data_IF_787894688036
#
_entry.id   IF_787894688036
#
_cell.length_a   1.000
_cell.length_b   1.000
_cell.length_c   1.000
_cell.angle_alpha   90.00
_cell.angle_beta   90.00
_cell.angle_gamma   90.00
#
_symmetry.space_group_name_H-M   'P 1'
#
loop_
_entity.id
_entity.type
_entity.pdbx_description
1 polymer ?
#
# COMPACT_ATOMS: atom_id res chain seq x y z
N UNK A 1 33.61 2.70 47.09
CA UNK A 1 34.71 2.83 45.50
C UNK A 1 34.26 1.28 45.04
N UNK A 2 33.24 1.52 43.93
CA UNK A 2 32.78 -0.19 43.71
C UNK A 2 33.30 -0.44 42.73
N UNK A 3 34.68 -0.92 42.92
CA UNK A 3 35.40 -1.84 41.38
C UNK A 3 34.72 -2.99 41.88
N UNK A 4 33.91 -2.79 40.37
CA UNK A 4 33.17 -3.96 39.52
C UNK A 4 34.64 -5.02 39.11
N UNK A 5 34.71 -6.35 39.74
CA UNK A 5 35.48 -7.20 39.93
C UNK A 5 35.71 -7.57 37.98
N UNK A 6 37.21 -6.87 37.69
CA UNK A 6 37.14 -6.87 36.39
C UNK A 6 36.66 -8.09 35.53
N UNK A 7 36.83 -9.22 36.21
CA UNK A 7 36.70 -10.48 35.25
C UNK A 7 35.03 -10.63 34.85
N UNK A 8 33.85 -9.50 35.58
CA UNK A 8 32.64 -9.51 35.33
C UNK A 8 32.62 -8.61 34.10
N UNK A 9 33.47 -7.51 34.07
CA UNK A 9 33.71 -6.51 32.98
C UNK A 9 33.93 -7.31 31.57
N UNK A 10 34.97 -8.07 31.69
CA UNK A 10 35.72 -8.64 30.52
C UNK A 10 34.41 -9.72 29.98
N UNK A 11 33.77 -10.38 30.89
CA UNK A 11 33.12 -11.23 30.26
C UNK A 11 31.91 -10.94 30.05
N UNK A 12 31.37 -9.73 30.07
CA UNK A 12 30.25 -8.96 30.12
C UNK A 12 30.48 -8.33 28.30
N UNK A 13 31.83 -7.78 27.94
CA UNK A 13 32.05 -7.01 27.11
C UNK A 13 32.25 -8.53 26.15
N UNK A 14 32.64 -9.00 26.00
CA UNK A 14 32.84 -10.92 25.42
C UNK A 14 31.57 -10.93 24.51
N UNK A 15 30.58 -11.26 25.33
CA UNK A 15 29.65 -11.34 25.39
C UNK A 15 28.73 -9.98 23.77
N UNK A 16 28.87 -8.90 24.73
CA UNK A 16 28.80 -8.00 23.80
C UNK A 16 29.74 -7.98 22.62
N UNK A 17 30.54 -8.28 22.48
CA UNK A 17 31.62 -8.29 20.97
C UNK A 17 31.21 -9.71 20.19
N UNK A 18 30.75 -10.78 20.82
CA UNK A 18 30.23 -11.74 20.07
C UNK A 18 29.01 -11.45 19.32
N UNK A 19 28.05 -11.03 20.24
CA UNK A 19 26.73 -10.73 19.79
C UNK A 19 26.73 -9.47 18.22
N UNK A 20 27.61 -8.21 18.77
CA UNK A 20 27.98 -7.59 17.70
C UNK A 20 28.63 -8.07 16.54
N UNK A 21 29.95 -8.86 16.56
CA UNK A 21 29.88 -9.74 15.54
C UNK A 21 28.92 -10.75 14.99
N UNK A 22 28.69 -11.42 15.73
CA UNK A 22 27.43 -12.23 15.47
C UNK A 22 26.02 -11.52 13.88
N UNK A 23 25.52 -10.19 14.81
CA UNK A 23 24.69 -9.52 13.84
C UNK A 23 25.59 -8.48 12.97
N UNK A 24 26.90 -8.49 12.85
CA UNK A 24 27.89 -8.33 11.67
C UNK A 24 28.11 -9.22 10.61
N UNK A 25 27.58 -10.29 11.20
CA UNK A 25 28.24 -11.84 10.34
C UNK A 25 26.51 -11.67 9.62
N UNK A 26 25.72 -11.60 10.18
CA UNK A 26 24.19 -11.69 9.92
C UNK A 26 23.65 -10.66 8.73
N UNK A 27 24.36 -9.18 8.88
CA UNK A 27 24.14 -8.07 8.59
C UNK A 27 24.78 -7.97 6.94
N UNK A 28 25.80 -9.11 6.91
CA UNK A 28 26.36 -9.30 5.59
C UNK A 28 25.57 -10.25 4.09
N UNK A 29 24.56 -10.77 4.97
CA UNK A 29 23.36 -11.98 4.80
C UNK A 29 21.90 -10.71 4.00
N UNK A 30 22.16 -9.60 4.29
CA UNK A 30 21.27 -8.49 4.39
C UNK A 30 21.13 -8.42 2.79
N UNK A 31 21.91 -8.20 2.13
CA UNK A 31 22.09 -8.06 0.41
C UNK A 31 21.24 -9.65 -0.12
N UNK A 32 21.05 -10.66 0.07
CA UNK A 32 21.12 -12.00 -0.14
C UNK A 32 19.26 -12.31 0.27
N UNK A 33 19.09 -11.74 1.77
CA UNK A 33 16.88 -11.16 1.98
C UNK A 33 16.88 -10.71 0.71
N UNK A 34 15.73 -11.73 0.17
CA UNK A 34 15.14 -11.23 -0.81
C UNK A 34 13.57 -10.23 -0.25
N UNK A 35 13.83 -8.96 0.17
CA UNK A 35 12.67 -7.89 0.16
C UNK A 35 11.74 -8.18 -0.60
N UNK A 36 10.38 -7.81 -0.21
CA UNK A 36 9.34 -6.97 -1.00
C UNK A 36 8.94 -8.35 -1.91
N UNK A 37 8.93 -9.52 -1.67
CA UNK A 37 8.58 -10.64 -2.77
C UNK A 37 6.92 -10.74 -2.22
N UNK A 38 5.67 -10.35 -3.22
CA UNK A 38 4.51 -10.98 -3.46
C UNK A 38 4.05 -12.43 -2.72
N UNK A 39 4.04 -12.83 -1.81
CA UNK A 39 4.10 -13.88 -1.07
C UNK A 39 2.31 -14.22 -0.91
N UNK A 40 1.91 -14.78 -1.10
CA UNK A 40 0.40 -15.03 -1.17
C UNK A 40 0.66 -16.05 -0.01
N UNK A 41 -0.84 -16.25 0.66
CA UNK A 41 -0.80 -17.07 2.13
C UNK A 41 -0.18 -18.83 1.25
N UNK A 42 -1.12 -18.76 0.28
CA UNK A 42 -1.10 -20.15 -0.92
C UNK A 42 0.13 -20.50 -1.06
N UNK A 43 0.56 -19.69 -1.54
CA UNK A 43 2.36 -19.83 -2.50
C UNK A 43 3.27 -19.83 -0.93
N UNK A 44 3.46 -19.52 0.40
CA UNK A 44 3.99 -19.76 1.46
C UNK A 44 3.39 -21.57 1.77
N UNK A 45 2.31 -22.00 1.51
CA UNK A 45 2.11 -23.08 2.01
C UNK A 45 2.46 -23.89 0.67
N UNK A 46 2.66 -23.79 -0.79
CA UNK A 46 3.57 -24.47 -1.44
C UNK A 46 4.64 -24.40 -1.23
N UNK A 47 5.49 -23.54 -0.47
CA UNK A 47 7.21 -23.21 -0.54
C UNK A 47 7.77 -24.34 0.14
N UNK A 48 6.45 -24.54 1.51
CA UNK A 48 6.98 -24.94 2.97
C UNK A 48 6.28 -26.67 2.18
N UNK A 49 5.29 -26.92 1.23
CA UNK A 49 5.36 -28.21 0.78
C UNK A 49 6.87 -28.74 -0.36
N UNK A 50 7.35 -27.64 -0.85
CA UNK A 50 8.56 -28.04 -1.66
C UNK A 50 9.62 -27.92 -0.79
N UNK A 51 9.75 -27.65 -0.02
CA UNK A 51 11.25 -27.50 1.02
C UNK A 51 10.85 -28.94 1.99
N UNK A 52 9.50 -29.61 2.42
CA UNK A 52 9.60 -30.96 2.66
C UNK A 52 10.01 -31.54 1.92
N UNK A 53 9.33 -32.08 0.70
CA UNK A 53 9.58 -32.65 -0.58
C UNK A 53 11.11 -32.83 -0.77
N UNK A 54 12.19 -31.68 -0.66
CA UNK A 54 13.25 -31.23 -1.30
C UNK A 54 13.67 -32.39 -0.12
N UNK A 55 14.25 -32.13 1.07
CA UNK A 55 14.14 -33.00 2.07
C UNK A 55 14.38 -34.40 2.27
N UNK A 56 13.09 -35.01 1.90
CA UNK A 56 12.47 -35.72 1.69
C UNK A 56 13.62 -37.10 0.69
N UNK A 57 13.36 -36.09 -1.02
CA UNK A 57 14.27 -36.69 -1.75
C UNK A 57 16.09 -36.64 -1.61
N UNK A 58 16.43 -36.06 -0.82
CA UNK A 58 18.27 -35.91 -0.31
C UNK A 58 17.70 -37.50 0.45
N UNK A 59 17.18 -37.61 1.32
CA UNK A 59 16.76 -38.55 2.48
C UNK A 59 16.70 -39.92 1.60
N UNK A 60 15.91 -40.01 0.66
CA UNK A 60 15.20 -41.36 0.62
C UNK A 60 15.83 -41.74 -1.48
N UNK A 61 15.98 -40.46 -1.62
CA UNK A 61 16.72 -40.87 -2.91
C UNK A 61 15.69 -41.54 -4.08
N UNK A 62 14.57 -41.51 -4.13
CA UNK A 62 13.57 -42.32 -4.34
C UNK A 62 12.88 -41.52 -5.28
N UNK A 63 12.40 -42.22 -6.83
CA UNK A 63 11.71 -41.27 -7.89
C UNK A 63 10.49 -40.76 -7.66
N UNK A 64 9.62 -41.55 -6.67
CA UNK A 64 8.20 -40.90 -5.87
C UNK A 64 8.51 -39.70 -5.96
N UNK A 65 9.84 -39.22 -4.77
CA UNK A 65 9.96 -38.12 -4.12
C UNK A 65 10.37 -37.33 -5.25
N UNK A 66 11.06 -37.61 -6.10
CA UNK A 66 11.82 -36.32 -7.10
C UNK A 66 10.55 -36.12 -7.85
N UNK A 67 9.59 -37.43 -8.43
CA UNK A 67 8.27 -36.65 -8.80
C UNK A 67 7.45 -35.52 -8.45
N UNK A 68 7.06 -36.27 -6.98
CA UNK A 68 6.22 -35.35 -5.91
C UNK A 68 6.77 -33.27 -6.31
N UNK A 69 8.12 -33.37 -6.12
CA UNK A 69 8.51 -32.08 -5.86
C UNK A 69 9.00 -31.15 -7.14
N UNK A 70 8.38 -32.25 -8.31
CA UNK A 70 8.86 -31.68 -9.86
C UNK A 70 7.61 -30.86 -10.42
N UNK A 71 6.43 -31.85 -9.20
CA UNK A 71 4.51 -31.47 -9.77
C UNK A 71 4.44 -30.16 -8.87
N UNK A 72 5.02 -30.22 -7.58
CA UNK A 72 5.09 -29.29 -6.53
C UNK A 72 5.88 -27.84 -6.91
N UNK A 73 6.45 -27.42 -8.13
CA UNK A 73 7.34 -26.79 -8.69
C UNK A 73 6.60 -26.40 -9.87
N UNK A 74 5.92 -27.37 -10.39
CA UNK A 74 4.82 -26.69 -11.37
C UNK A 74 3.86 -26.08 -10.96
N UNK A 75 2.87 -26.67 -9.62
CA UNK A 75 2.04 -25.96 -8.85
C UNK A 75 2.62 -24.86 -8.66
N UNK A 76 3.26 -24.47 -8.10
CA UNK A 76 4.09 -22.92 -7.75
C UNK A 76 3.95 -21.84 -9.23
N UNK A 77 4.60 -22.56 -10.05
CA UNK A 77 4.58 -22.08 -11.18
C UNK A 77 2.85 -21.46 -11.36
N UNK A 78 2.18 -22.55 -11.61
CA UNK A 78 0.44 -22.27 -11.79
C UNK A 78 0.04 -20.93 -11.15
N UNK A 79 0.17 -21.05 -9.45
CA UNK A 79 0.02 -20.18 -8.65
C UNK A 79 0.10 -19.13 -9.49
N UNK A 80 2.22 -19.06 -9.52
CA UNK A 80 2.28 -17.40 -9.68
C UNK A 80 1.21 -16.93 -11.14
N UNK A 81 1.58 -17.40 -12.04
CA UNK A 81 0.54 -17.18 -13.28
C UNK A 81 -0.88 -16.68 -12.59
N UNK A 82 -1.34 -17.25 -11.68
CA UNK A 82 -2.90 -16.97 -11.66
C UNK A 82 -2.87 -16.07 -10.75
N UNK A 83 -1.99 -15.32 -9.47
CA UNK A 83 -1.75 -14.32 -9.09
C UNK A 83 -1.67 -13.01 -10.22
N UNK A 84 -0.48 -13.59 -11.15
CA UNK A 84 -0.13 -12.29 -11.98
C UNK A 84 -1.84 -11.86 -12.93
N UNK A 85 -2.20 -12.52 -13.13
CA UNK A 85 -3.40 -12.49 -13.95
C UNK A 85 -4.57 -11.80 -12.78
N UNK A 86 -4.63 -12.38 -11.75
CA UNK A 86 -5.76 -11.62 -11.00
C UNK A 86 -4.96 -10.14 -10.48
N UNK A 87 -4.18 -9.72 -10.81
CA UNK A 87 -3.84 -8.55 -10.32
C UNK A 87 -3.62 -7.39 -11.30
N UNK A 88 -3.67 -7.82 -12.67
CA UNK A 88 -3.89 -6.88 -13.92
C UNK A 88 -4.91 -5.84 -13.98
N UNK A 89 -5.82 -5.92 -12.76
CA UNK A 89 -6.47 -4.96 -12.96
C UNK A 89 -6.61 -3.93 -12.57
N UNK A 90 -7.41 -2.58 -13.56
CA UNK A 90 -7.07 -1.17 -12.90
C UNK A 90 -7.78 -0.63 -12.05
N UNK A 91 -7.01 0.39 -11.08
CA UNK A 91 -7.89 0.90 -9.72
C UNK A 91 -7.53 1.91 -9.71
N UNK A 92 -8.21 2.88 -9.44
CA UNK A 92 -8.24 4.06 -8.24
C UNK A 92 -8.14 3.91 -7.21
N UNK A 93 -6.82 4.41 -6.42
CA UNK A 93 -6.70 4.35 -4.80
C UNK A 93 -6.22 5.68 -4.14
N UNK A 94 -7.66 5.87 -3.05
CA UNK A 94 -6.99 7.16 -2.62
C UNK A 94 -6.67 6.55 -0.99
N UNK A 95 -4.97 7.09 -1.09
CA UNK A 95 -4.30 6.08 0.26
C UNK A 95 -4.70 7.25 1.68
N UNK A 96 -4.84 6.59 2.58
CA UNK A 96 -4.81 7.15 4.08
C UNK A 96 -3.76 8.02 4.35
N UNK A 97 -3.13 8.74 4.04
CA UNK A 97 -2.02 9.42 4.94
C UNK A 97 -2.20 10.99 5.19
N UNK A 98 -1.67 10.82 6.73
CA UNK A 98 -2.02 11.90 7.62
C UNK A 98 -1.28 13.14 7.08
N UNK A 99 -2.34 14.55 6.98
CA UNK A 99 -1.38 15.49 6.57
C UNK A 99 -1.25 15.60 4.81
N UNK A 100 -1.60 14.74 3.88
CA UNK A 100 -0.62 14.28 2.91
C UNK A 100 -1.98 13.31 1.93
N UNK A 101 -1.92 14.40 0.89
CA UNK A 101 -2.90 13.80 0.21
C UNK A 101 -2.08 12.78 -1.13
N UNK A 102 -2.74 11.84 -1.23
CA UNK A 102 -1.96 10.75 -1.93
C UNK A 102 -2.88 9.36 -3.02
N UNK A 103 -3.19 9.54 -4.14
CA UNK A 103 -3.58 9.21 -5.16
C UNK A 103 -2.67 8.14 -5.50
N UNK A 104 -3.43 6.93 -5.97
CA UNK A 104 -2.42 5.69 -7.01
C UNK A 104 -3.10 5.93 -7.79
N UNK A 105 -3.13 5.79 -9.31
CA UNK A 105 -4.08 5.17 -10.18
C UNK A 105 -2.47 3.99 -10.97
N UNK A 106 -3.40 2.65 -11.06
CA UNK A 106 -2.98 1.28 -11.22
C UNK A 106 -3.39 1.21 -12.61
N UNK A 107 -2.84 1.35 -13.22
CA UNK A 107 -2.77 0.58 -14.87
C UNK A 107 -1.92 -0.36 -15.14
N UNK A 108 -2.58 -1.70 -15.59
CA UNK A 108 -1.97 -2.67 -15.58
C UNK A 108 -0.56 -3.18 -14.28
N UNK A 109 0.59 -2.93 -14.92
CA UNK A 109 1.47 -3.55 -13.95
C UNK A 109 2.35 -1.81 -13.45
N UNK A 110 1.67 -1.17 -14.13
CA UNK A 110 2.50 0.54 -13.89
C UNK A 110 1.14 1.20 -12.65
N UNK A 111 2.17 1.60 -11.37
CA UNK A 111 1.46 2.94 -10.79
C UNK A 111 1.80 4.27 -10.62
N UNK A 112 1.11 4.67 -10.62
CA UNK A 112 1.31 6.30 -10.75
C UNK A 112 0.50 6.72 -9.93
N UNK A 113 1.57 7.35 -8.51
CA UNK A 113 1.24 7.74 -7.30
C UNK A 113 1.21 9.64 -8.03
N UNK A 114 0.22 10.17 -7.38
CA UNK A 114 0.15 11.40 -7.29
C UNK A 114 0.19 11.74 -6.30
N UNK A 115 0.98 12.71 -5.13
CA UNK A 115 1.21 12.97 -3.92
C UNK A 115 1.63 14.62 -3.71
N UNK A 116 1.40 15.07 -2.89
CA UNK A 116 2.28 16.71 -2.01
C UNK A 116 3.38 15.91 -1.05
N UNK A 117 3.85 15.00 -0.96
CA UNK A 117 4.67 14.80 -0.22
C UNK A 117 6.40 14.87 -1.14
N UNK A 118 7.33 14.84 -0.28
CA UNK A 118 8.83 15.39 -0.80
C UNK A 118 9.04 13.87 -1.14
N UNK A 119 9.51 13.87 -2.11
CA UNK A 119 10.30 12.84 -3.45
C UNK A 119 11.12 11.66 -2.74
N UNK A 120 12.02 12.05 -1.86
CA UNK A 120 12.70 11.08 -0.52
C UNK A 120 11.65 10.34 0.60
N UNK A 121 10.18 11.34 1.14
CA UNK A 121 9.25 10.49 1.97
C UNK A 121 8.70 9.61 1.69
N UNK A 122 8.09 10.02 -0.04
CA UNK A 122 7.55 8.86 -0.71
C UNK A 122 8.15 7.40 -1.03
N UNK A 123 9.96 7.68 -1.20
CA UNK A 123 10.25 6.12 -1.46
C UNK A 123 10.29 4.88 -0.26
N UNK A 124 10.51 6.03 0.78
CA UNK A 124 10.32 5.10 1.95
C UNK A 124 8.95 4.90 2.73
N UNK A 125 7.65 5.43 1.87
CA UNK A 125 6.31 5.23 2.63
C UNK A 125 5.86 3.78 2.42
N UNK A 126 5.65 3.04 3.89
CA UNK A 126 5.36 1.72 4.10
C UNK A 126 3.62 1.81 3.23
N UNK A 127 3.06 2.55 2.99
CA UNK A 127 1.83 2.51 2.25
C UNK A 127 1.52 2.07 0.88
N UNK A 128 2.60 3.14 0.22
CA UNK A 128 3.20 2.56 -1.13
C UNK A 128 3.88 1.32 -1.39
N UNK A 129 4.97 1.08 -0.45
CA UNK A 129 5.91 0.31 -0.47
C UNK A 129 4.61 -1.39 0.02
N UNK A 130 3.74 -1.20 0.66
CA UNK A 130 3.03 -2.39 0.67
C UNK A 130 2.20 -2.69 -0.15
N UNK A 131 2.12 -1.59 -0.54
CA UNK A 131 0.78 -1.62 -1.91
C UNK A 131 1.36 -1.90 -3.13
N UNK A 132 2.62 -1.88 -3.52
CA UNK A 132 3.09 -1.68 -4.15
C UNK A 132 3.87 -3.70 -4.37
N UNK A 133 4.00 -4.28 -3.21
CA UNK A 133 4.44 -5.59 -2.92
C UNK A 133 2.88 -6.49 -2.98
N UNK A 134 1.71 -5.78 -2.34
CA UNK A 134 0.59 -6.87 -2.72
C UNK A 134 0.08 -6.52 -3.63
N UNK A 135 0.20 -5.82 -4.89
CA UNK A 135 -0.25 -5.85 -5.96
C UNK A 135 0.30 -5.80 -7.29
N UNK A 136 1.96 -6.44 -6.78
CA UNK A 136 3.08 -7.51 -7.88
C UNK A 136 3.22 -6.01 -9.31
N UNK A 137 3.76 -5.01 -8.13
CA UNK A 137 4.09 -3.90 -9.36
C UNK A 137 5.21 -3.41 -9.66
N UNK A 138 5.54 -3.06 -10.61
CA UNK A 138 7.08 -3.05 -10.79
C UNK A 138 7.53 -1.84 -10.75
N UNK A 139 6.57 -0.66 -11.56
CA UNK A 139 7.01 0.62 -11.94
C UNK A 139 6.56 1.39 -10.84
N UNK A 140 6.48 2.25 -9.94
CA UNK A 140 6.20 3.76 -9.62
C UNK A 140 6.46 4.90 -10.22
N UNK A 141 5.57 5.37 -10.87
CA UNK A 141 5.85 7.08 -11.23
C UNK A 141 5.10 7.92 -10.66
N UNK A 142 6.03 9.16 -10.67
CA UNK A 142 5.07 10.19 -9.48
C UNK A 142 4.71 11.37 -9.98
N UNK A 143 4.22 11.62 -9.82
CA UNK A 143 3.17 12.93 -10.51
C UNK A 143 2.58 14.04 -9.34
N UNK A 144 2.92 15.04 -9.95
CA UNK A 144 2.17 16.52 -9.09
C UNK A 144 1.00 15.83 -8.73
N UNK A 145 0.57 16.53 -7.97
CA UNK A 145 -1.38 16.49 -7.48
C UNK A 145 -2.32 16.99 -8.86
N UNK A 146 -2.89 16.48 -9.40
CA UNK A 146 -4.18 17.17 -10.16
C UNK A 146 -5.73 17.87 -9.71
N UNK A 147 -6.16 18.48 -9.73
CA UNK A 147 -7.42 18.63 -9.78
C UNK A 147 -8.68 17.22 -9.97
N UNK A 148 -8.31 17.10 -11.24
CA UNK A 148 -9.51 16.45 -12.06
C UNK A 148 -8.93 15.32 -12.37
N UNK A 149 -9.49 13.93 -11.78
CA UNK A 149 -8.61 12.62 -12.40
C UNK A 149 -10.05 11.93 -12.87
N UNK A 150 -9.48 11.21 -14.20
CA UNK A 150 -10.49 10.54 -15.00
C UNK A 150 -10.06 8.93 -14.18
N UNK A 151 -11.18 8.04 -14.22
CA UNK A 151 -10.91 6.82 -14.05
C UNK A 151 -11.88 6.07 -14.80
N UNK A 152 -12.00 5.33 -15.83
CA UNK A 152 -12.88 4.72 -16.60
C UNK A 152 -13.54 5.94 -16.88
N UNK A 153 -15.48 5.54 -17.41
CA UNK A 153 -16.01 6.68 -17.36
C UNK A 153 -16.37 7.52 -16.34
N UNK A 154 -16.06 7.35 -14.90
CA UNK A 154 -16.03 8.49 -13.75
C UNK A 154 -14.97 9.56 -13.48
N UNK A 155 -15.26 10.86 -13.19
CA UNK A 155 -14.17 11.85 -13.37
C UNK A 155 -14.86 12.04 -11.89
N UNK A 156 -13.42 12.04 -11.49
CA UNK A 156 -13.56 13.02 -9.80
C UNK A 156 -12.51 14.11 -9.49
N UNK A 157 -13.84 14.91 -9.25
CA UNK A 157 -13.11 16.26 -9.06
C UNK A 157 -12.72 16.49 -7.60
N UNK A 158 -11.03 16.80 -7.52
CA UNK A 158 -10.26 16.71 -6.13
C UNK A 158 -10.18 18.49 -5.69
N UNK A 159 -11.06 18.86 -4.83
CA UNK A 159 -11.69 19.85 -4.35
C UNK A 159 -10.61 20.32 -3.27
N UNK A 160 -9.23 21.34 -3.19
CA UNK A 160 -8.78 21.51 -2.29
C UNK A 160 -8.72 22.95 -1.84
N UNK A 161 -7.77 23.24 -1.05
CA UNK A 161 -8.22 24.53 -0.02
C UNK A 161 -8.49 25.94 -1.05
N UNK A 162 -8.21 26.06 -1.83
CA UNK A 162 -8.41 27.11 -2.60
C UNK A 162 -9.88 27.06 -3.49
N UNK A 163 -10.67 25.45 -3.14
CA UNK A 163 -12.05 25.83 -3.09
C UNK A 163 -12.46 25.81 -5.18
N UNK A 164 -11.71 25.58 -5.86
CA UNK A 164 -11.64 25.91 -6.81
C UNK A 164 -13.13 24.73 -7.53
N UNK A 165 -14.19 25.11 -7.88
CA UNK A 165 -14.89 24.07 -8.00
C UNK A 165 -16.15 24.81 -9.20
N UNK A 166 -16.37 26.08 -9.32
CA UNK A 166 -17.45 27.03 -9.87
C UNK A 166 -16.55 26.95 -11.89
N UNK A 167 -17.81 27.42 -12.12
CA UNK A 167 -17.13 27.24 -14.17
C UNK A 167 -17.08 25.42 -14.27
N UNK A 168 -17.22 24.82 -14.26
CA UNK A 168 -16.64 23.39 -14.85
C UNK A 168 -17.71 23.05 -16.37
N UNK A 169 -17.56 22.94 -17.46
CA UNK A 169 -17.72 22.49 -18.44
C UNK A 169 -17.83 20.54 -18.04
N UNK A 170 -18.08 20.37 -17.27
CA UNK A 170 -18.53 19.14 -16.94
C UNK A 170 -19.04 19.10 -15.74
N UNK A 171 -19.87 17.71 -15.37
CA UNK A 171 -20.17 16.89 -14.23
C UNK A 171 -19.35 15.78 -13.50
N UNK A 172 -18.77 15.95 -12.54
CA UNK A 172 -18.02 15.40 -11.63
C UNK A 172 -18.96 13.57 -10.95
N UNK A 173 -18.62 12.73 -11.84
CA UNK A 173 -18.97 11.17 -10.45
C UNK A 173 -18.80 11.38 -9.28
N UNK A 174 -17.82 11.93 -8.81
CA UNK A 174 -17.09 11.77 -7.28
C UNK A 174 -16.58 13.10 -6.97
N UNK A 175 -16.58 13.18 -5.79
CA UNK A 175 -16.01 14.64 -5.19
C UNK A 175 -14.54 14.44 -4.40
N UNK A 176 -13.40 14.30 -3.93
CA UNK A 176 -12.52 13.95 -3.32
C UNK A 176 -12.13 15.43 -2.57
N UNK A 177 -12.88 15.49 -1.51
CA UNK A 177 -11.95 16.68 -0.73
C UNK A 177 -10.67 16.85 -0.07
N UNK A 178 -9.79 17.27 -0.02
CA UNK A 178 -8.72 17.51 0.28
C UNK A 178 -8.00 18.39 0.87
N UNK A 179 -6.99 19.07 1.93
CA UNK A 179 -6.53 19.92 2.64
C UNK A 179 -7.67 20.95 3.61
N UNK A 180 -8.97 20.10 3.81
CA UNK A 180 -9.94 21.44 4.51
C UNK A 180 -10.22 22.03 3.83
N UNK A 181 -11.01 22.34 2.71
CA UNK A 181 -11.53 23.38 2.20
C UNK A 181 -12.89 23.97 3.20
N UNK A 182 -12.58 25.26 2.93
CA UNK A 182 -13.79 26.19 3.52
C UNK A 182 -14.34 26.12 2.23
N UNK A 183 -15.94 25.11 2.50
CA UNK A 183 -16.52 25.06 1.01
C UNK A 183 -17.72 24.89 2.13
N UNK A 184 -19.24 25.43 1.21
CA UNK A 184 -20.43 25.12 1.83
C UNK A 184 -20.79 23.75 0.76
N UNK A 185 -20.97 22.78 1.72
CA UNK A 185 -21.18 21.37 0.94
C UNK A 185 -22.47 21.45 -0.13
N UNK A 186 -23.37 21.77 0.92
CA UNK A 186 -24.90 22.18 0.37
C UNK A 186 -24.90 22.35 -0.84
N UNK A 187 -24.33 23.50 -1.38
CA UNK A 187 -23.98 24.39 -2.96
C UNK A 187 -23.22 23.21 -3.80
N UNK A 188 -22.47 22.92 -3.26
CA UNK A 188 -21.52 21.85 -3.93
C UNK A 188 -22.03 20.89 -4.28
N UNK A 189 -22.93 19.72 -3.44
CA UNK A 189 -23.91 18.95 -3.90
C UNK A 189 -24.96 19.29 -4.95
N UNK A 190 -25.42 20.28 -4.51
CA UNK A 190 -27.03 21.01 -4.81
C UNK A 190 -26.16 21.44 -7.02
N UNK A 191 -24.69 21.73 -6.62
CA UNK A 191 -24.87 22.11 -8.36
C UNK A 191 -23.45 21.05 -9.12
N UNK A 192 -23.36 20.13 -8.35
CA UNK A 192 -22.38 19.33 -9.31
C UNK A 192 -23.27 17.30 -9.27
N UNK A 193 -24.30 17.51 -8.11
CA UNK A 193 -24.95 16.52 -7.77
C UNK A 193 -24.03 15.10 -7.72
N UNK A 194 -23.23 15.06 -7.31
CA UNK A 194 -21.86 13.86 -7.06
C UNK A 194 -23.06 12.49 -6.60
N UNK A 195 -22.35 11.33 -7.04
CA UNK A 195 -22.59 10.09 -6.61
C UNK A 195 -22.19 9.61 -5.24
N UNK A 196 -21.11 10.15 -5.01
CA UNK A 196 -20.27 9.88 -3.59
C UNK A 196 -19.13 10.76 -3.35
N UNK A 197 -18.76 11.39 -2.05
CA UNK A 197 -17.99 12.16 -1.63
C UNK A 197 -17.05 11.47 -0.89
N UNK A 198 -15.82 11.69 -0.90
CA UNK A 198 -14.70 11.25 -0.38
C UNK A 198 -14.31 12.32 0.03
N UNK A 199 -13.59 11.82 1.68
CA UNK A 199 -12.53 12.87 2.41
C UNK A 199 -11.31 11.67 2.19
N UNK A 200 -10.36 12.71 2.06
CA UNK A 200 -8.97 12.48 2.16
C UNK A 200 -8.65 12.15 4.46
N UNK A 201 -7.35 11.91 4.48
CA UNK A 201 -6.82 12.26 5.87
C UNK A 201 -6.01 13.53 6.01
N UNK A 202 -5.97 14.19 5.25
CA UNK A 202 -4.94 15.50 4.99
C UNK A 202 -5.94 16.20 5.83
N UNK A 203 -7.32 16.25 6.03
CA UNK A 203 -8.82 17.06 6.67
C UNK A 203 -8.77 16.80 7.91
N UNK A 204 -8.95 17.78 8.98
CA UNK A 204 -9.01 18.30 9.80
C UNK A 204 -10.41 17.09 10.40
N UNK A 205 -10.41 16.47 11.67
CA UNK A 205 -11.88 15.46 12.31
C UNK A 205 -12.90 16.50 12.21
N UNK A 206 -12.64 17.51 12.67
CA UNK A 206 -13.65 18.88 12.67
C UNK A 206 -14.66 18.95 11.37
N UNK A 207 -13.84 19.27 10.41
CA UNK A 207 -14.56 19.11 9.08
C UNK A 207 -15.15 17.96 8.41
N UNK A 208 -14.69 16.69 8.49
CA UNK A 208 -15.04 15.50 8.10
C UNK A 208 -16.26 15.39 9.20
N UNK A 209 -16.70 15.46 10.37
CA UNK A 209 -17.90 15.20 10.86
C UNK A 209 -18.77 16.55 10.79
N UNK A 210 -18.51 17.78 10.17
CA UNK A 210 -19.68 18.95 9.75
C UNK A 210 -20.22 18.46 8.08
N UNK A 211 -19.12 17.41 7.27
CA UNK A 211 -19.63 17.18 6.00
C UNK A 211 -20.25 16.03 5.96
N UNK A 212 -19.90 15.05 7.26
CA UNK A 212 -20.78 13.67 6.98
C UNK A 212 -21.57 13.85 8.08
N UNK A 213 -22.07 15.16 8.52
CA UNK A 213 -23.75 15.59 8.94
C UNK A 213 -24.42 15.91 7.70
N UNK A 214 -23.55 16.53 7.33
CA UNK A 214 -24.30 17.29 5.89
C UNK A 214 -24.85 16.34 4.43
N UNK A 215 -23.87 15.20 4.19
CA UNK A 215 -24.06 14.56 3.23
C UNK A 215 -25.23 13.63 3.77
N UNK A 216 -25.30 13.23 4.84
CA UNK A 216 -26.48 12.42 6.05
C UNK A 216 -27.95 13.50 5.67
N UNK A 217 -27.87 14.68 6.10
CA UNK A 217 -28.98 15.27 5.58
C UNK A 217 -29.29 15.02 4.05
N UNK A 218 -28.39 15.19 3.21
CA UNK A 218 -29.04 15.32 1.66
C UNK A 218 -28.30 14.37 0.89
N UNK A 219 -28.48 12.67 1.63
CA UNK A 219 -28.92 11.22 1.33
C UNK A 219 -27.60 10.65 0.45
N UNK A 220 -26.36 11.46 0.34
CA UNK A 220 -25.60 10.75 -0.19
C UNK A 220 -24.33 9.78 0.56
N UNK A 221 -23.67 9.46 -0.40
CA UNK A 221 -22.64 8.60 0.24
C UNK A 221 -21.45 9.10 0.33
N UNK A 222 -20.78 9.28 1.93
CA UNK A 222 -19.50 9.99 2.37
C UNK A 222 -18.80 8.63 2.72
N UNK A 223 -17.57 8.80 2.57
CA UNK A 223 -16.38 8.03 2.64
C UNK A 223 -15.37 8.67 3.21
N UNK A 224 -14.80 8.24 4.54
CA UNK A 224 -13.66 8.38 5.15
C UNK A 224 -12.36 7.21 4.88
N UNK A 225 -11.13 8.27 3.67
CA UNK A 225 -9.83 6.96 3.93
C UNK A 225 -9.67 6.56 5.06
N UNK A 226 -10.03 7.35 6.30
CA UNK A 226 -9.94 7.13 8.13
C UNK A 226 -10.25 5.83 8.32
N UNK A 227 -11.45 5.17 7.83
CA UNK A 227 -12.12 4.30 8.17
C UNK A 227 -11.24 2.90 7.70
N UNK A 228 -11.09 2.88 6.36
CA UNK A 228 -10.58 1.18 5.94
C UNK A 228 -8.88 1.57 5.27
N UNK A 229 -8.33 2.66 5.50
CA UNK A 229 -7.19 2.57 5.29
C UNK A 229 -6.41 2.70 3.50
N UNK A 230 -7.38 3.01 2.85
CA UNK A 230 -7.59 3.19 1.62
C UNK A 230 -9.12 3.10 1.23
N UNK A 231 -9.03 4.16 -0.04
CA UNK A 231 -10.62 4.12 -1.22
C UNK A 231 -10.16 3.34 -2.18
N UNK A 232 -10.34 2.30 -2.53
CA UNK A 232 -10.49 1.67 -4.13
C UNK A 232 -11.44 1.69 -4.46
N UNK A 233 -11.44 2.00 -6.00
CA UNK A 233 -11.96 1.65 -6.87
C UNK A 233 -11.73 0.88 -8.53
N UNK A 234 -11.74 0.00 -8.40
CA UNK A 234 -11.67 -1.07 -9.33
C UNK A 234 -12.82 -1.14 -10.30
#
# INVERSE_FOLDING_TARGET
>A
MNMLHSSIVTAYSYIIDSLNGFIAWVAQFENFLFRDIPFTLLQVIVCYMIVVALIQVCKFRNFKWTAISLIAIIGLQGVYFYNTYQTQHNALVIFNKSRYSMIGLKENNKLTVYHNLDSGKLKSDYAIKNYKVGESLDIIMSDSLQSVYQYKDKIILAIDSLSIYEGLSFRPSYILLRNSPKLNLNRVIDSLKPQLIIADASNYKSYLKRWKATCEHKKIPFHQTNEKGAFIIK
#
